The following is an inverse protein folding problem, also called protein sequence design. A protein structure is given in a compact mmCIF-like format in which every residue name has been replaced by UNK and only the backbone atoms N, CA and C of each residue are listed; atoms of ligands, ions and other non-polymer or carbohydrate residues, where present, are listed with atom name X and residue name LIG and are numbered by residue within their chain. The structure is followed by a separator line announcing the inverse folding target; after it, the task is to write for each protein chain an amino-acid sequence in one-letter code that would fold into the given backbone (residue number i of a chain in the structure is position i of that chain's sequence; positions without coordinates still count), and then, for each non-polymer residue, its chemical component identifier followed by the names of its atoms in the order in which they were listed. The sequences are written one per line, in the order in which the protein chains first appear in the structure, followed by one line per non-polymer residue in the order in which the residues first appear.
data_IF_982256367172
#
_entry.id   IF_982256367172
#
_cell.length_a   1.000
_cell.length_b   1.000
_cell.length_c   1.000
_cell.angle_alpha   90.00
_cell.angle_beta   90.00
_cell.angle_gamma   90.00
#
_symmetry.space_group_name_H-M   'P 1'
#
loop_
_entity.id
_entity.type
_entity.pdbx_description
1 polymer ?
#
# COMPACT_ATOMS: atom_id res chain seq x y z
N UNK A 1 61.75 -15.04 -21.49
CA UNK A 1 61.23 -15.44 -20.82
C UNK A 1 60.29 -14.57 -20.31
N UNK A 2 58.90 -14.48 -20.65
CA UNK A 2 57.74 -13.89 -20.67
C UNK A 2 57.54 -14.48 -19.10
N UNK A 3 57.17 -13.05 -18.16
CA UNK A 3 56.14 -13.63 -16.75
C UNK A 3 54.85 -13.44 -17.16
N UNK A 4 54.12 -14.08 -16.97
CA UNK A 4 52.55 -13.88 -17.03
C UNK A 4 51.97 -13.54 -15.73
N UNK A 5 51.54 -12.29 -15.63
CA UNK A 5 51.03 -11.79 -14.48
C UNK A 5 49.20 -12.11 -14.40
N UNK A 6 49.18 -13.55 -13.69
CA UNK A 6 47.47 -13.92 -13.47
C UNK A 6 46.78 -12.75 -12.84
N UNK A 7 45.59 -12.07 -13.61
CA UNK A 7 44.61 -11.25 -12.98
C UNK A 7 43.49 -12.30 -12.85
N UNK A 8 43.83 -12.17 -11.10
CA UNK A 8 42.60 -12.97 -10.39
C UNK A 8 40.90 -11.93 -10.92
N UNK A 9 39.94 -12.37 -11.60
CA UNK A 9 39.04 -11.32 -11.96
C UNK A 9 37.81 -12.22 -10.89
N UNK A 10 37.93 -11.89 -9.51
CA UNK A 10 36.90 -12.31 -8.96
C UNK A 10 35.85 -11.94 -9.28
N UNK A 11 34.98 -12.99 -9.22
CA UNK A 11 33.51 -12.56 -10.10
C UNK A 11 32.80 -11.32 -9.08
N UNK A 12 32.67 -9.99 -9.84
CA UNK A 12 31.20 -9.29 -9.69
C UNK A 12 30.11 -10.67 -10.10
N UNK A 13 29.51 -11.26 -8.85
CA UNK A 13 28.42 -11.71 -9.56
C UNK A 13 27.37 -10.46 -9.71
N UNK A 14 27.26 -10.62 -11.36
CA UNK A 14 26.04 -9.95 -11.75
C UNK A 14 24.95 -9.52 -11.41
N UNK A 15 24.49 -8.89 -10.78
CA UNK A 15 23.07 -8.13 -10.59
C UNK A 15 22.44 -8.82 -11.80
N UNK A 16 21.60 -9.65 -11.77
CA UNK A 16 20.13 -9.41 -12.90
C UNK A 16 19.92 -8.00 -13.03
N UNK A 17 20.21 -7.72 -14.41
CA UNK A 17 20.50 -6.78 -14.73
C UNK A 17 18.69 -6.84 -15.25
N UNK A 18 18.07 -6.14 -14.51
CA UNK A 18 15.98 -6.17 -15.05
C UNK A 18 16.53 -5.64 -16.49
N UNK A 19 16.64 -6.19 -17.57
CA UNK A 19 16.43 -6.47 -18.87
C UNK A 19 15.14 -7.03 -19.40
N UNK A 20 14.18 -7.23 -18.46
CA UNK A 20 13.19 -7.76 -18.68
C UNK A 20 12.05 -7.12 -18.54
N UNK A 21 11.21 -6.45 -19.82
CA UNK A 21 10.19 -5.75 -20.07
C UNK A 21 8.58 -6.33 -18.97
N UNK A 22 8.69 -7.26 -18.28
CA UNK A 22 7.29 -8.08 -18.15
C UNK A 22 6.81 -7.64 -16.42
N UNK A 23 5.85 -7.61 -16.25
CA UNK A 23 5.45 -7.43 -14.75
C UNK A 23 5.53 -8.98 -13.90
N UNK A 24 5.67 -8.45 -12.75
CA UNK A 24 6.29 -10.12 -11.78
C UNK A 24 5.53 -9.73 -10.45
N UNK A 25 6.35 -10.92 -10.50
CA UNK A 25 5.48 -11.38 -8.65
C UNK A 25 6.24 -10.56 -7.61
N UNK A 26 5.72 -9.98 -6.29
CA UNK A 26 6.82 -9.14 -5.53
C UNK A 26 7.18 -10.45 -4.57
N UNK A 27 8.43 -10.81 -3.78
CA UNK A 27 8.58 -11.52 -2.65
C UNK A 27 7.92 -11.82 -1.76
N UNK A 28 7.92 -13.25 -1.07
CA UNK A 28 7.30 -13.14 -0.33
C UNK A 28 7.70 -13.84 1.13
N UNK A 29 7.60 -12.80 2.26
CA UNK A 29 8.13 -13.11 3.38
C UNK A 29 7.10 -13.05 4.46
N UNK A 30 7.84 -13.68 5.47
CA UNK A 30 6.55 -14.12 7.15
C UNK A 30 7.04 -12.89 8.18
N UNK A 31 6.57 -12.65 9.01
CA UNK A 31 6.76 -11.97 10.08
C UNK A 31 5.65 -12.62 11.27
N UNK A 32 6.90 -12.85 11.86
CA UNK A 32 5.95 -13.51 13.24
C UNK A 32 5.71 -12.80 14.53
N UNK A 33 4.65 -12.92 14.74
CA UNK A 33 3.85 -11.82 15.81
C UNK A 33 4.41 -12.24 17.08
N UNK A 34 4.57 -13.76 16.97
CA UNK A 34 4.94 -14.07 18.55
C UNK A 34 6.11 -13.85 18.94
N UNK A 35 7.15 -13.06 18.26
CA UNK A 35 8.40 -12.46 18.84
C UNK A 35 7.94 -10.96 18.91
N UNK A 36 8.85 -10.77 19.52
CA UNK A 36 8.84 -9.14 20.52
C UNK A 36 9.08 -8.18 19.00
N UNK A 37 7.91 -7.11 19.15
CA UNK A 37 8.05 -5.83 18.11
C UNK A 37 9.74 -5.91 17.29
N UNK A 38 10.70 -5.44 18.54
CA UNK A 38 12.20 -4.97 17.99
C UNK A 38 12.64 -6.03 17.22
N UNK A 39 12.15 -7.64 16.82
CA UNK A 39 13.02 -8.42 16.33
C UNK A 39 11.92 -8.66 14.81
N UNK A 40 10.96 -8.35 14.85
CA UNK A 40 10.16 -8.79 13.84
C UNK A 40 10.41 -8.62 12.68
N UNK A 41 11.32 -7.45 11.77
CA UNK A 41 11.33 -7.34 10.59
C UNK A 41 12.68 -7.87 10.58
N UNK A 42 13.79 -8.32 11.16
CA UNK A 42 15.13 -8.52 10.90
C UNK A 42 15.09 -9.22 10.16
N UNK A 43 14.59 -10.57 10.39
CA UNK A 43 15.02 -11.74 8.84
C UNK A 43 14.19 -11.10 7.54
N UNK A 44 13.51 -10.40 7.43
CA UNK A 44 13.36 -9.77 5.89
C UNK A 44 14.39 -8.57 5.44
N UNK A 45 14.83 -8.08 7.00
CA UNK A 45 15.64 -6.54 6.20
C UNK A 45 17.01 -7.80 5.74
N UNK A 46 17.22 -8.52 6.17
CA UNK A 46 18.98 -9.11 6.21
C UNK A 46 18.75 -9.77 4.66
N UNK A 47 17.20 -10.16 3.97
CA UNK A 47 17.46 -10.51 2.51
C UNK A 47 17.60 -9.15 1.66
N UNK A 48 17.95 -8.20 2.12
CA UNK A 48 18.12 -7.24 1.42
C UNK A 48 19.46 -6.28 1.45
N UNK A 49 20.24 -5.96 0.73
CA UNK A 49 21.44 -4.84 0.50
C UNK A 49 21.10 -3.90 1.47
N UNK A 50 21.93 -3.96 3.04
CA UNK A 50 21.66 -2.85 3.71
C UNK A 50 22.01 -1.35 2.99
N UNK A 51 23.48 -1.16 2.73
CA UNK A 51 23.93 0.07 1.93
C UNK A 51 22.91 0.45 1.19
N UNK A 52 22.03 -0.61 -0.24
CA UNK A 52 21.09 0.10 -0.81
C UNK A 52 19.68 0.77 -0.12
N UNK A 53 19.59 -0.49 1.10
CA UNK A 53 18.15 0.35 1.48
C UNK A 53 18.62 1.72 2.33
N UNK A 54 19.45 1.88 2.79
CA UNK A 54 20.36 3.25 3.26
C UNK A 54 20.23 4.15 2.54
N UNK A 55 21.25 3.81 1.12
CA UNK A 55 21.45 5.08 0.39
C UNK A 55 19.95 5.31 -0.21
N UNK A 56 18.86 4.82 -0.23
CA UNK A 56 17.49 4.88 -0.76
C UNK A 56 16.73 5.56 0.05
N UNK A 57 16.87 5.11 1.34
CA UNK A 57 16.06 5.79 2.45
C UNK A 57 16.96 7.59 2.48
N UNK A 58 18.26 7.48 2.36
CA UNK A 58 18.64 9.33 2.68
C UNK A 58 18.44 9.46 1.03
N UNK A 59 18.06 9.22 -0.02
CA UNK A 59 17.72 9.36 -1.14
C UNK A 59 16.37 10.13 -1.08
N UNK A 60 15.66 9.51 -0.70
CA UNK A 60 14.16 10.25 -0.07
C UNK A 60 13.61 11.45 0.70
N UNK A 61 14.79 10.54 1.92
CA UNK A 61 14.52 11.62 2.93
C UNK A 61 14.86 13.03 2.34
N UNK A 62 15.93 13.00 1.73
CA UNK A 62 16.54 14.24 0.98
C UNK A 62 15.87 14.81 0.16
N UNK A 63 14.67 14.06 -0.72
CA UNK A 63 13.91 14.58 -1.45
C UNK A 63 12.40 15.30 -1.45
N UNK A 64 12.02 14.66 -0.49
CA UNK A 64 10.61 14.76 0.02
C UNK A 64 10.41 15.40 1.25
N UNK A 65 11.89 15.13 2.41
CA UNK A 65 11.09 16.00 3.85
C UNK A 65 12.18 16.62 3.52
N UNK A 66 11.29 17.95 3.88
CA UNK A 66 11.60 19.43 4.06
C UNK A 66 12.98 19.53 5.32
N UNK A 67 14.42 19.96 4.64
CA UNK A 67 15.70 19.77 5.80
C UNK A 67 14.85 20.37 7.10
N UNK A 68 13.93 21.74 7.48
CA UNK A 68 13.64 22.27 8.55
C UNK A 68 12.72 21.26 9.02
N UNK A 69 11.66 20.30 8.81
CA UNK A 69 10.94 19.28 9.26
C UNK A 69 12.25 18.33 9.91
N UNK A 70 13.19 17.91 8.81
CA UNK A 70 14.14 16.51 9.55
C UNK A 70 15.07 17.12 10.74
N UNK A 71 15.37 18.35 10.56
CA UNK A 71 16.26 19.26 11.71
C UNK A 71 15.58 19.43 12.82
N UNK A 72 14.34 19.28 13.00
CA UNK A 72 13.25 19.44 14.14
C UNK A 72 13.12 18.36 14.87
N UNK A 73 12.27 17.54 13.81
CA UNK A 73 11.24 15.89 14.03
C UNK A 73 12.26 14.82 14.34
N UNK A 74 13.22 14.53 13.59
CA UNK A 74 14.29 13.70 13.89
C UNK A 74 15.06 13.46 15.09
N UNK A 75 15.78 14.70 15.65
CA UNK A 75 16.13 14.58 16.81
C UNK A 75 14.90 14.29 18.19
N UNK A 76 14.06 14.97 17.90
CA UNK A 76 12.69 14.46 19.20
C UNK A 76 12.36 13.41 18.97
N UNK A 77 11.54 12.58 17.32
CA UNK A 77 11.76 11.45 17.52
C UNK A 77 12.61 10.49 17.90
N UNK A 78 14.24 10.66 17.43
CA UNK A 78 15.69 10.35 18.37
C UNK A 78 15.26 9.97 19.80
N UNK A 79 15.12 10.90 21.02
CA UNK A 79 15.24 11.25 21.87
C UNK A 79 13.90 10.72 22.96
N UNK A 80 11.99 10.64 21.93
CA UNK A 80 11.15 10.47 22.10
C UNK A 80 10.42 9.72 21.57
N UNK A 81 10.75 8.47 20.60
CA UNK A 81 9.45 8.32 19.63
C UNK A 81 8.31 7.34 20.36
N UNK A 82 8.34 7.17 21.42
CA UNK A 82 7.03 6.69 21.91
C UNK A 82 6.18 7.61 22.61
N UNK A 83 6.39 9.18 22.12
CA UNK A 83 5.73 10.35 22.38
C UNK A 83 4.85 10.57 20.57
N UNK A 84 5.49 9.81 19.50
CA UNK A 84 4.54 10.24 18.55
C UNK A 84 3.91 8.74 17.88
N UNK A 85 4.55 7.89 18.60
CA UNK A 85 4.24 6.43 17.91
C UNK A 85 3.84 5.45 18.97
N UNK A 86 2.79 4.90 18.65
CA UNK A 86 2.60 3.46 19.73
C UNK A 86 2.82 1.84 19.52
N UNK A 87 3.43 0.92 20.58
CA UNK A 87 3.81 0.10 20.25
C UNK A 87 2.47 -0.60 19.29
N UNK A 88 2.69 -1.48 18.63
CA UNK A 88 4.12 -2.26 18.51
C UNK A 88 5.24 -1.17 17.43
N UNK A 89 4.54 -0.13 16.83
CA UNK A 89 5.71 0.45 15.90
C UNK A 89 6.41 1.33 15.94
N UNK A 90 6.11 1.37 17.65
CA UNK A 90 7.95 2.24 17.88
C UNK A 90 8.77 1.24 18.08
N UNK A 91 8.61 -0.07 18.56
CA UNK A 91 9.70 -1.13 18.99
C UNK A 91 10.15 -1.50 17.52
N UNK A 92 9.32 -1.67 16.24
CA UNK A 92 9.78 -2.19 14.93
C UNK A 92 10.22 -0.84 14.15
N UNK A 93 9.94 0.29 14.60
CA UNK A 93 11.27 1.28 13.77
C UNK A 93 12.37 1.65 14.62
N UNK A 94 12.47 1.02 15.84
CA UNK A 94 13.41 1.10 16.61
C UNK A 94 14.65 -0.24 16.01
N UNK A 95 13.74 -1.09 15.45
CA UNK A 95 14.66 -2.46 14.60
C UNK A 95 15.15 -1.67 13.52
N UNK A 96 14.69 -1.67 12.90
CA UNK A 96 14.82 -1.33 11.35
C UNK A 96 16.31 0.00 11.71
N UNK A 97 15.47 1.07 12.62
CA UNK A 97 16.91 1.67 12.78
C UNK A 97 18.34 1.14 13.22
N UNK A 98 18.26 0.34 14.01
CA UNK A 98 19.24 -0.74 14.32
C UNK A 98 20.17 -1.11 13.20
N UNK A 99 19.35 -2.08 12.28
CA UNK A 99 19.61 -3.05 12.04
C UNK A 99 20.35 -2.43 10.70
N UNK A 100 19.78 -0.83 9.86
CA UNK A 100 20.25 -0.13 8.86
C UNK A 100 21.16 0.70 9.51
N UNK A 101 21.45 1.14 10.03
CA UNK A 101 22.27 1.95 10.98
C UNK A 101 22.12 3.89 10.48
N UNK A 102 21.14 3.70 10.60
CA UNK A 102 19.86 5.12 10.48
C UNK A 102 19.58 5.79 11.61
N UNK A 103 19.61 6.83 12.01
CA UNK A 103 18.85 7.67 12.80
C UNK A 103 17.10 7.08 13.06
N UNK A 104 16.34 6.93 14.08
CA UNK A 104 15.22 6.35 14.22
C UNK A 104 13.89 7.50 14.01
N UNK A 105 14.45 8.48 14.02
CA UNK A 105 13.80 9.97 13.56
C UNK A 105 13.54 10.21 12.15
N UNK A 106 14.67 8.95 11.62
CA UNK A 106 14.51 9.29 10.28
C UNK A 106 13.75 8.01 9.45
N UNK A 107 13.66 6.93 10.41
CA UNK A 107 12.92 6.20 9.95
C UNK A 107 11.62 6.52 10.45
N UNK A 108 11.38 6.98 10.99
CA UNK A 108 9.97 7.38 11.71
C UNK A 108 9.12 8.71 10.70
N UNK A 109 10.15 9.63 9.74
CA UNK A 109 9.83 10.37 9.05
C UNK A 109 9.32 10.16 7.24
N UNK A 110 10.40 8.63 7.21
CA UNK A 110 9.80 7.87 6.05
C UNK A 110 8.69 7.36 6.27
N UNK A 111 8.37 6.84 6.91
CA UNK A 111 6.85 6.39 7.54
C UNK A 111 6.04 7.02 7.21
N UNK A 112 5.97 8.32 7.28
CA UNK A 112 5.32 9.60 7.76
C UNK A 112 4.71 9.71 6.13
N UNK A 113 6.29 9.62 5.44
CA UNK A 113 6.10 10.35 4.12
C UNK A 113 5.13 9.26 3.03
N UNK A 114 5.15 8.09 3.33
CA UNK A 114 4.08 7.36 2.93
C UNK A 114 3.06 7.38 2.82
N UNK A 115 2.61 8.37 4.36
CA UNK A 115 0.73 8.84 4.29
C UNK A 115 0.81 10.05 3.52
N UNK A 116 1.67 10.46 2.74
CA UNK A 116 1.04 11.56 1.98
C UNK A 116 1.12 11.61 0.54
N UNK A 117 1.67 10.74 -0.22
CA UNK A 117 1.64 10.67 -1.82
C UNK A 117 1.53 9.68 -2.17
N UNK A 118 0.22 9.14 -2.59
CA UNK A 118 -0.12 7.93 -2.82
C UNK A 118 -1.63 8.27 -3.73
N UNK A 119 -1.46 7.74 -5.18
CA UNK A 119 -2.40 7.53 -6.11
C UNK A 119 -2.78 6.26 -5.89
N UNK A 120 -4.37 6.11 -6.26
CA UNK A 120 -5.11 4.68 -6.06
C UNK A 120 -6.04 4.42 -6.76
N UNK A 121 -6.26 3.33 -7.71
CA UNK A 121 -7.91 2.68 -7.97
C UNK A 121 -7.91 1.13 -6.90
N UNK A 122 -9.06 1.85 -6.51
CA UNK A 122 -9.48 0.38 -5.90
C UNK A 122 -11.41 0.07 -6.08
N UNK A 123 -11.46 -0.96 -6.44
CA UNK A 123 -12.53 -1.61 -6.73
C UNK A 123 -13.08 -2.41 -5.82
N UNK A 124 -13.91 -2.60 -5.21
CA UNK A 124 -15.02 -3.99 -4.74
C UNK A 124 -16.57 -4.45 -5.54
N UNK A 125 -16.29 -5.76 -5.55
CA UNK A 125 -17.66 -5.96 -6.44
C UNK A 125 -18.17 -7.57 -5.95
N UNK A 126 -19.21 -7.57 -6.14
CA UNK A 126 -20.07 -8.57 -5.97
C UNK A 126 -20.40 -9.35 -7.59
N UNK A 127 -20.40 -10.77 -7.58
CA UNK A 127 -20.97 -11.40 -8.42
C UNK A 127 -22.36 -11.61 -8.18
N UNK A 128 -22.99 -12.46 -9.06
CA UNK A 128 -24.54 -13.07 -9.04
C UNK A 128 -24.80 -14.22 -8.01
N UNK A 129 -23.67 -14.40 -8.01
CA UNK A 129 -24.06 -15.66 -6.58
C UNK A 129 -23.47 -15.23 -5.14
N UNK A 130 -23.15 -13.94 -5.14
CA UNK A 130 -22.73 -13.09 -3.73
C UNK A 130 -21.45 -13.36 -3.40
N UNK A 131 -20.64 -13.51 -4.02
CA UNK A 131 -19.21 -13.74 -3.47
C UNK A 131 -18.82 -12.23 -3.50
N UNK A 132 -17.97 -11.89 -2.85
CA UNK A 132 -17.38 -10.42 -2.62
C UNK A 132 -15.54 -10.62 -3.06
N UNK A 133 -15.29 -9.88 -4.14
CA UNK A 133 -13.86 -9.50 -4.78
C UNK A 133 -13.53 -8.49 -4.69
N UNK A 134 -11.92 -8.04 -4.45
CA UNK A 134 -11.15 -7.07 -3.98
C UNK A 134 -10.50 -6.38 -4.79
N UNK A 135 -10.45 -5.84 -5.81
CA UNK A 135 -9.13 -5.05 -6.06
C UNK A 135 -8.52 -3.78 -6.50
N UNK A 136 -7.24 -3.88 -6.55
CA UNK A 136 -6.18 -2.66 -6.60
C UNK A 136 -5.33 -2.66 -7.04
N UNK A 137 -4.97 -1.16 -7.72
CA UNK A 137 -3.51 -0.15 -8.32
C UNK A 137 -3.07 0.76 -7.59
N UNK A 138 -2.02 0.50 -6.77
CA UNK A 138 -0.97 1.27 -6.44
C UNK A 138 -0.26 2.12 -7.28
N UNK A 139 -0.36 3.65 -7.27
CA UNK A 139 0.02 4.38 -7.90
C UNK A 139 1.08 5.48 -7.11
N UNK A 140 2.13 5.57 -7.80
CA UNK A 140 3.29 6.33 -7.02
C UNK A 140 4.61 7.07 -8.27
N UNK A 141 4.67 8.36 -7.81
CA UNK A 141 5.96 9.04 -8.68
C UNK A 141 7.17 8.31 -8.57
N UNK A 142 7.58 7.46 -7.49
CA UNK A 142 8.93 6.71 -6.91
C UNK A 142 8.55 5.49 -7.36
N UNK A 143 7.66 4.97 -8.62
CA UNK A 143 7.38 3.47 -8.85
C UNK A 143 9.26 3.13 -9.22
N UNK A 144 9.92 3.58 -9.55
CA UNK A 144 11.08 2.95 -9.84
C UNK A 144 11.71 2.60 -9.10
N UNK A 145 11.88 3.17 -7.56
CA UNK A 145 12.03 2.26 -6.41
C UNK A 145 10.90 1.38 -5.84
N UNK A 146 9.64 1.95 -5.37
CA UNK A 146 8.85 1.16 -4.88
C UNK A 146 8.40 -0.47 -5.24
N UNK A 147 8.50 -0.44 -6.70
CA UNK A 147 8.80 -1.51 -7.61
C UNK A 147 9.60 -2.64 -7.02
N UNK A 148 11.45 -2.27 -6.59
CA UNK A 148 12.23 -2.96 -6.11
C UNK A 148 12.20 -3.31 -4.63
N UNK A 149 11.64 -2.10 -3.82
CA UNK A 149 10.55 -2.52 -2.57
C UNK A 149 9.54 -2.88 -2.12
N UNK A 150 8.57 -3.48 -2.68
CA UNK A 150 7.38 -4.30 -3.17
C UNK A 150 7.73 -5.35 -2.32
N UNK A 151 6.79 -6.25 -0.96
CA UNK A 151 7.10 -7.33 -0.43
C UNK A 151 5.00 -7.61 -0.21
N UNK A 152 5.19 -8.88 -0.42
CA UNK A 152 3.77 -9.24 0.14
C UNK A 152 4.65 -9.77 1.41
N UNK A 153 3.89 -10.01 3.22
CA UNK A 153 4.16 -10.13 3.97
C UNK A 153 2.65 -11.37 4.92
N UNK A 154 3.65 -12.33 5.08
CA UNK A 154 2.40 -13.22 6.00
C UNK A 154 2.37 -13.03 7.28
N UNK A 155 1.59 -12.13 8.02
CA UNK A 155 2.00 -11.92 9.70
C UNK A 155 1.80 -13.57 10.38
N UNK A 156 2.68 -13.73 10.77
CA UNK A 156 2.06 -15.61 11.13
C UNK A 156 1.74 -15.22 13.20
N UNK A 157 1.02 -15.88 13.50
CA UNK A 157 0.49 -15.83 15.23
C UNK A 157 0.30 -17.67 15.27
N UNK A 158 0.83 -18.13 16.12
CA UNK A 158 1.09 -19.72 16.75
C UNK A 158 1.21 -20.23 15.21
N UNK A 159 1.81 -19.92 14.34
CA UNK A 159 2.43 -20.96 13.03
C UNK A 159 1.14 -21.15 11.59
N UNK A 160 -0.33 -19.77 12.28
CA UNK A 160 -1.22 -19.76 11.07
C UNK A 160 -1.24 -18.08 10.39
N UNK A 161 -1.37 -18.34 9.21
CA UNK A 161 -1.54 -16.90 8.82
C UNK A 161 -2.95 -15.59 9.45
N UNK A 162 -2.29 -14.99 10.55
CA UNK A 162 -3.53 -14.04 10.83
C UNK A 162 -3.74 -13.05 9.72
N UNK A 163 -3.22 -12.13 9.26
CA UNK A 163 -3.45 -11.64 8.17
C UNK A 163 -2.05 -11.61 6.89
N UNK A 164 -1.96 -10.90 5.21
CA UNK A 164 -1.33 -11.02 4.62
C UNK A 164 -1.66 -9.49 4.99
N UNK A 165 -0.45 -8.90 3.67
CA UNK A 165 -0.35 -7.60 3.27
C UNK A 165 0.66 -7.32 2.09
N UNK A 166 0.43 -6.27 1.72
CA UNK A 166 1.59 -5.92 0.59
C UNK A 166 1.81 -4.57 1.18
N UNK A 167 3.22 -4.50 1.12
CA UNK A 167 3.90 -2.77 1.65
C UNK A 167 5.30 -3.04 0.80
N UNK A 168 6.11 -1.91 1.70
CA UNK A 168 7.40 -1.76 1.12
C UNK A 168 8.43 -2.15 2.55
N UNK A 169 9.74 -2.79 1.94
CA UNK A 169 10.70 -2.58 2.86
C UNK A 169 11.03 -1.22 3.61
N UNK A 170 11.11 -1.36 5.02
CA UNK A 170 11.11 -0.03 5.64
C UNK A 170 10.23 0.66 6.81
N UNK A 171 8.92 0.01 5.57
CA UNK A 171 7.63 0.51 5.64
C UNK A 171 6.80 -0.52 6.66
N UNK A 172 6.66 0.24 7.91
CA UNK A 172 5.54 -0.77 9.05
C UNK A 172 4.20 -1.07 8.93
N UNK A 173 3.30 0.18 8.13
CA UNK A 173 2.06 0.10 8.24
C UNK A 173 2.01 -1.35 6.75
N UNK A 174 0.37 -0.94 6.60
CA UNK A 174 -0.35 -1.60 5.36
C UNK A 174 -0.95 -0.44 4.54
N UNK A 175 -1.11 -0.62 3.47
CA UNK A 175 -1.99 -0.06 2.77
C UNK A 175 -2.87 -0.73 1.86
N UNK A 176 -2.57 -2.33 1.95
CA UNK A 176 -3.19 -3.41 1.14
C UNK A 176 -3.12 -4.65 2.33
N UNK A 177 -3.98 -5.37 2.48
CA UNK A 177 -4.15 -6.32 2.85
C UNK A 177 -5.03 -6.94 3.11
N UNK A 178 -5.49 -8.42 3.70
CA UNK A 178 -6.67 -9.26 4.00
C UNK A 178 -6.39 -10.38 5.64
N UNK A 179 -7.33 -10.34 5.71
CA UNK A 179 -7.35 -11.04 7.29
C UNK A 179 -8.40 -12.49 6.60
N UNK A 180 -7.74 -13.62 6.84
CA UNK A 180 -8.30 -14.51 6.12
C UNK A 180 -9.99 -15.40 6.25
N UNK A 181 -10.85 -15.41 5.65
CA UNK A 181 -12.56 -15.76 6.09
C UNK A 181 -12.74 -14.45 7.02
N UNK A 182 -12.63 -13.27 6.59
CA UNK A 182 -13.11 -11.97 7.72
C UNK A 182 -13.33 -10.78 6.58
N UNK A 183 -12.08 -10.33 5.90
CA UNK A 183 -12.08 -9.29 5.27
C UNK A 183 -10.86 -8.88 4.66
N UNK A 184 -10.91 -7.75 3.64
CA UNK A 184 -9.96 -7.51 2.82
C UNK A 184 -10.04 -6.15 2.63
N UNK A 185 -8.92 -5.26 2.81
CA UNK A 185 -9.13 -3.68 2.88
C UNK A 185 -7.60 -2.95 2.14
N UNK A 186 -8.11 -1.97 1.32
CA UNK A 186 -7.00 -0.93 0.52
C UNK A 186 -7.65 0.45 0.52
N UNK A 187 -6.25 1.34 1.16
CA UNK A 187 -6.34 2.83 1.53
C UNK A 187 -6.14 3.58 -0.30
N UNK A 188 -6.52 4.80 -0.27
CA UNK A 188 -6.30 5.70 -1.16
C UNK A 188 -6.33 7.13 -0.86
N UNK A 189 -5.45 7.61 -0.93
CA UNK A 189 -5.30 9.18 -0.46
C UNK A 189 -6.63 9.79 -0.85
N UNK A 190 -6.96 11.00 -0.21
CA UNK A 190 -8.34 12.07 -0.34
C UNK A 190 -7.82 13.29 -0.34
N UNK A 191 -7.48 13.65 -1.30
CA UNK A 191 -7.43 15.14 -2.06
C UNK A 191 -5.65 15.36 -1.91
N UNK A 192 -5.12 16.22 -2.08
CA UNK A 192 -3.78 16.47 -2.21
C UNK A 192 -3.18 17.18 -0.77
N UNK A 193 -2.55 16.32 -0.22
CA UNK A 193 -1.99 16.58 1.31
C UNK A 193 0.10 16.67 0.67
N UNK A 194 0.34 17.10 -0.37
CA UNK A 194 1.89 17.71 -1.01
C UNK A 194 2.04 18.87 -0.01
N UNK A 195 3.04 18.86 0.93
CA UNK A 195 3.22 20.53 1.81
C UNK A 195 2.51 20.33 3.00
N UNK A 196 1.64 19.57 3.54
CA UNK A 196 0.49 19.66 4.76
C UNK A 196 1.50 18.92 5.64
N UNK A 197 2.22 19.34 5.80
CA UNK A 197 3.19 18.58 6.61
C UNK A 197 2.62 19.05 8.34
N UNK A 198 2.70 20.14 8.22
CA UNK A 198 2.43 20.65 9.58
C UNK A 198 0.85 20.51 9.95
N UNK A 199 -0.25 19.80 9.33
CA UNK A 199 -1.27 20.06 9.35
C UNK A 199 -1.47 18.70 9.94
N UNK A 200 -0.66 17.55 9.50
CA UNK A 200 -0.41 16.64 9.48
C UNK A 200 -0.22 16.25 10.92
N UNK A 201 1.32 16.85 11.57
CA UNK A 201 1.90 16.81 12.53
C UNK A 201 1.04 17.52 13.64
N UNK A 202 0.32 18.29 13.23
CA UNK A 202 -0.84 18.94 14.49
C UNK A 202 -1.58 18.43 14.63
N UNK A 203 -2.43 17.16 13.78
CA UNK A 203 -3.22 16.25 14.01
C UNK A 203 -3.07 14.92 14.62
N UNK A 204 -1.52 14.39 14.37
CA UNK A 204 -1.18 13.35 14.92
C UNK A 204 -0.64 13.86 16.52
N UNK A 205 -0.57 15.07 16.75
CA UNK A 205 -0.07 15.70 17.86
C UNK A 205 -1.52 15.97 18.96
N UNK A 206 -2.62 16.81 18.76
CA UNK A 206 -3.32 17.16 19.65
C UNK A 206 -4.84 16.03 19.61
N UNK A 207 -4.97 15.35 18.59
CA UNK A 207 -6.21 14.77 18.39
C UNK A 207 -5.80 13.00 18.65
N UNK A 208 -4.76 12.70 18.39
CA UNK A 208 -4.19 10.81 18.82
C UNK A 208 -4.47 10.90 17.35
N UNK A 209 -4.82 11.17 16.64
CA UNK A 209 -4.76 10.60 15.61
C UNK A 209 -3.86 9.04 14.72
N UNK A 210 -4.00 8.25 14.79
CA UNK A 210 -3.27 7.12 14.19
C UNK A 210 -2.71 7.66 12.40
N UNK A 211 -1.48 7.18 11.83
CA UNK A 211 -1.32 6.95 10.51
C UNK A 211 -2.11 6.01 9.73
N UNK A 212 -2.60 6.64 8.29
CA UNK A 212 -3.92 5.59 7.85
C UNK A 212 -3.07 4.25 7.53
N UNK A 213 -2.15 3.93 7.48
CA UNK A 213 -1.53 2.70 7.19
C UNK A 213 -1.04 1.54 8.33
N UNK A 214 -1.26 2.34 9.44
CA UNK A 214 -1.04 1.85 10.58
C UNK A 214 -2.96 1.24 11.15
N UNK A 215 -3.69 2.16 11.21
CA UNK A 215 -4.88 1.95 11.45
C UNK A 215 -5.19 0.39 10.33
N UNK A 216 -5.36 0.49 9.27
CA UNK A 216 -5.24 -0.63 8.66
C UNK A 216 -4.34 -2.10 9.16
N UNK A 217 -3.42 -2.07 9.42
CA UNK A 217 -2.59 -2.84 9.91
C UNK A 217 -3.04 -3.54 11.44
N UNK A 218 -3.26 -2.05 12.32
CA UNK A 218 -3.94 -2.67 12.96
C UNK A 218 -5.36 -3.53 13.36
N UNK A 219 -6.47 -3.10 12.19
CA UNK A 219 -7.56 -3.55 11.62
C UNK A 219 -7.52 -4.97 11.54
N UNK A 220 -6.39 -5.01 10.63
CA UNK A 220 -6.45 -6.64 9.87
C UNK A 220 -5.89 -7.35 11.30
N UNK A 221 -5.12 -7.25 12.44
CA UNK A 221 -4.73 -7.93 13.39
C UNK A 221 -5.62 -8.00 14.04
N UNK A 222 -6.48 -6.87 14.65
CA UNK A 222 -7.46 -7.08 16.07
C UNK A 222 -8.75 -7.55 15.55
N UNK A 223 -9.48 -7.02 14.39
CA UNK A 223 -10.98 -6.74 14.13
C UNK A 223 -11.22 -8.07 13.63
N UNK A 224 -12.17 -8.83 14.50
CA UNK A 224 -13.36 -10.17 14.76
C UNK A 224 -13.92 -10.62 13.33
N UNK A 225 -14.08 -9.26 12.61
CA UNK A 225 -15.21 -9.43 11.72
C UNK A 225 -15.31 -8.59 10.44
N UNK A 226 -15.91 -8.37 9.48
CA UNK A 226 -16.07 -7.24 8.64
C UNK A 226 -16.78 -6.10 9.15
N UNK A 227 -17.61 -6.08 10.21
CA UNK A 227 -18.55 -5.31 10.75
C UNK A 227 -17.70 -4.29 12.07
N UNK A 228 -16.71 -5.04 12.66
CA UNK A 228 -15.98 -4.39 13.60
C UNK A 228 -14.73 -3.62 12.97
N UNK A 229 -14.29 -4.03 11.90
CA UNK A 229 -13.41 -3.46 11.03
C UNK A 229 -14.22 -2.77 10.34
N UNK A 230 -15.05 -2.33 9.80
CA UNK A 230 -15.73 -1.30 8.74
C UNK A 230 -15.89 -0.43 10.33
N UNK A 231 -16.35 -0.43 12.12
CA UNK A 231 -16.35 -0.02 12.62
C UNK A 231 -15.31 1.02 13.01
N UNK A 232 -14.34 0.50 13.30
CA UNK A 232 -12.75 0.81 13.58
C UNK A 232 -12.29 1.54 12.57
N UNK A 233 -12.91 1.32 11.04
CA UNK A 233 -11.82 1.59 9.96
C UNK A 233 -12.80 3.17 9.29
N UNK A 234 -14.05 3.30 10.41
CA UNK A 234 -14.95 4.80 10.01
C UNK A 234 -14.81 5.38 11.20
N UNK A 235 -14.27 5.20 12.21
CA UNK A 235 -14.41 6.04 13.31
C UNK A 235 -13.43 6.43 14.09
N UNK A 236 -12.29 5.50 14.02
CA UNK A 236 -10.47 6.01 14.40
C UNK A 236 -10.18 6.93 13.77
N UNK A 237 -9.48 7.95 15.06
CA UNK A 237 -9.50 9.25 14.64
C UNK A 237 -7.90 8.91 13.38
N UNK A 238 -7.71 9.32 12.19
CA UNK A 238 -6.39 9.70 11.50
C UNK A 238 -5.67 10.80 11.20
N UNK A 239 -4.98 10.52 10.79
CA UNK A 239 -4.08 11.86 10.75
C UNK A 239 -3.84 12.76 9.45
N UNK A 240 -4.24 11.73 8.34
CA UNK A 240 -4.66 12.41 7.08
C UNK A 240 -6.22 11.66 6.41
N UNK A 241 -6.42 12.45 5.55
CA UNK A 241 -7.70 11.73 4.64
C UNK A 241 -7.19 10.90 3.86
N UNK A 242 -8.32 9.97 3.91
CA UNK A 242 -8.28 9.11 3.39
C UNK A 242 -9.79 8.20 2.86
N UNK A 243 -9.48 7.16 1.61
CA UNK A 243 -10.76 6.50 0.89
C UNK A 243 -10.64 4.90 1.61
N UNK A 244 -11.14 4.73 2.49
CA UNK A 244 -10.83 3.36 3.27
C UNK A 244 -11.73 2.32 2.49
N UNK A 245 -11.38 1.10 1.55
CA UNK A 245 -12.14 0.43 0.62
C UNK A 245 -12.16 -0.76 1.73
N UNK A 246 -12.99 -1.62 1.42
CA UNK A 246 -13.29 -2.86 2.79
C UNK A 246 -14.49 -3.56 2.35
N UNK A 247 -14.14 -5.15 2.10
CA UNK A 247 -14.83 -6.02 1.66
C UNK A 247 -15.02 -7.35 2.66
N UNK A 248 -15.77 -8.10 2.52
CA UNK A 248 -16.11 -8.73 3.74
C UNK A 248 -15.86 -10.51 2.92
N UNK A 249 -16.94 -11.15 3.43
CA UNK A 249 -16.88 -12.29 2.93
C UNK A 249 -18.43 -12.98 2.53
N UNK A 250 -19.34 -12.10 3.38
CA UNK A 250 -21.09 -12.90 2.51
C UNK A 250 -21.37 -11.15 1.29
N UNK A 251 -22.44 -11.73 0.98
CA UNK A 251 -23.07 -10.65 -0.14
C UNK A 251 -23.61 -9.24 0.80
N UNK A 252 -23.18 -8.28 0.20
CA UNK A 252 -23.44 -7.08 0.82
C UNK A 252 -22.54 -6.36 1.28
N UNK A 253 -21.31 -7.13 1.61
CA UNK A 253 -20.22 -6.66 2.55
C UNK A 253 -19.31 -6.22 1.95
N UNK A 254 -19.32 -4.70 0.86
CA UNK A 254 -18.79 -4.17 0.34
C UNK A 254 -18.99 -2.61 1.19
N UNK A 255 -17.55 -1.41 1.01
CA UNK A 255 -18.20 -0.34 1.52
C UNK A 255 -16.94 0.18 1.04
N UNK A 256 -16.91 1.17 0.51
CA UNK A 256 -15.92 3.00 0.23
C UNK A 256 -16.40 3.64 1.40
N UNK A 257 -15.34 4.07 2.02
CA UNK A 257 -15.59 5.09 3.45
C UNK A 257 -14.84 6.46 3.04
N UNK A 258 -15.41 7.45 2.55
CA UNK A 258 -14.99 8.42 2.57
C UNK A 258 -14.65 9.26 4.28
N UNK A 259 -13.20 9.49 4.24
CA UNK A 259 -12.83 9.11 5.94
C UNK A 259 -11.88 10.73 5.82
N UNK A 260 -12.81 12.01 6.72
CA UNK A 260 -11.41 12.59 7.33
C UNK A 260 -11.25 12.72 8.70
N UNK A 261 -10.31 13.33 9.32
CA UNK A 261 -9.68 13.18 10.30
C UNK A 261 -10.41 12.96 11.87
N UNK A 262 -11.35 13.04 11.54
CA UNK A 262 -12.26 12.97 13.02
C UNK A 262 -13.16 12.30 12.83
N UNK A 263 -13.92 11.21 11.38
CA UNK A 263 -14.90 10.87 11.18
C UNK A 263 -15.29 10.47 9.85
N UNK A 264 -16.29 9.78 9.26
CA UNK A 264 -16.57 9.46 7.76
C UNK A 264 -17.18 11.29 7.39
N UNK A 265 -16.54 11.61 6.26
CA UNK A 265 -17.78 12.51 5.29
C UNK A 265 -18.76 11.47 4.57
N UNK A 266 -18.28 10.52 4.58
CA UNK A 266 -19.48 9.18 3.79
C UNK A 266 -19.29 7.58 3.94
N UNK A 267 -20.21 6.85 3.90
CA UNK A 267 -20.11 5.28 3.84
C UNK A 267 -20.49 4.99 2.60
N UNK A 268 -20.35 4.31 1.13
CA UNK A 268 -20.77 3.73 -0.03
C UNK A 268 -20.80 2.50 0.32
N UNK A 269 -21.85 1.86 0.01
CA UNK A 269 -22.08 0.44 0.60
C UNK A 269 -22.58 -0.25 -0.91
N UNK A 270 -21.87 -1.48 -1.28
CA UNK A 270 -22.90 -2.23 -2.05
C UNK A 270 -24.11 -2.19 -1.60
N UNK A 271 -24.99 -1.89 -3.06
CA UNK A 271 -26.46 -1.65 -2.88
C UNK A 271 -26.74 -3.03 -4.29
N UNK A 272 -26.00 -4.45 -4.32
CA UNK A 272 -26.86 -5.54 -5.69
C UNK A 272 -28.11 -5.23 -6.28
N UNK A 273 -29.30 -5.03 -5.40
CA UNK A 273 -30.93 -4.86 -5.59
C UNK A 273 -30.61 -3.79 -6.02
N UNK A 274 -30.13 -2.58 -6.70
CA UNK A 274 -30.29 -1.67 -7.61
C UNK A 274 -29.55 -1.78 -8.59
N UNK A 275 -29.22 -2.83 -8.52
CA UNK A 275 -28.29 -2.99 -10.02
C UNK A 275 -26.57 -2.43 -9.38
N UNK A 276 -26.67 -1.89 -8.15
CA UNK A 276 -25.01 -1.18 -7.57
C UNK A 276 -23.97 -2.43 -7.18
N UNK A 277 -23.55 -3.59 -8.21
CA UNK A 277 -23.38 -4.11 -7.54
C UNK A 277 -21.57 -4.26 -7.58
N UNK A 278 -20.78 -3.09 -7.76
CA UNK A 278 -19.42 -2.89 -7.39
C UNK A 278 -19.40 -1.28 -7.19
N UNK A 279 -17.87 -0.91 -5.69
CA UNK A 279 -17.91 0.18 -6.33
C UNK A 279 -16.36 0.76 -6.66
N UNK A 280 -16.10 1.94 -7.58
CA UNK A 280 -14.97 2.36 -7.79
C UNK A 280 -14.51 3.43 -7.19
N UNK A 281 -13.23 3.17 -6.22
CA UNK A 281 -12.87 4.33 -5.59
C UNK A 281 -11.66 4.81 -6.13
N UNK A 282 -10.98 6.06 -6.53
CA UNK A 282 -10.24 6.40 -7.13
C UNK A 282 -8.95 7.58 -5.95
N UNK A 283 -9.08 8.97 -5.62
CA UNK A 283 -8.70 9.74 -5.33
C UNK A 283 -9.60 11.59 -4.81
N UNK A 284 -10.57 10.59 -5.49
CA UNK A 284 -11.61 11.80 -5.72
C UNK A 284 -13.18 12.08 -5.02
N UNK A 285 -13.92 12.47 -3.93
CA UNK A 285 -15.21 12.08 -3.86
C UNK A 285 -15.73 11.53 -4.79
N UNK A 286 -16.91 10.68 -4.51
CA UNK A 286 -17.55 9.62 -6.09
C UNK A 286 -19.07 10.60 -6.15
N UNK A 287 -19.27 11.60 -5.55
CA UNK A 287 -20.31 12.35 -5.89
C UNK A 287 -19.73 13.69 -6.61
N UNK A 288 -18.62 14.26 -6.73
CA UNK A 288 -18.03 15.01 -7.44
C UNK A 288 -17.28 15.06 -8.94
N UNK A 289 -17.40 15.37 -9.45
CA UNK A 289 -16.99 15.30 -11.37
C UNK A 289 -15.30 14.79 -11.00
N UNK A 290 -14.76 13.64 -11.63
CA UNK A 290 -13.50 13.48 -12.03
C UNK A 290 -12.92 14.39 -12.15
N UNK A 291 -11.78 15.09 -12.01
CA UNK A 291 -10.55 15.97 -12.20
C UNK A 291 -10.30 15.69 -13.89
N UNK A 292 -9.94 16.97 -14.95
CA UNK A 292 -9.59 16.70 -16.38
C UNK A 292 -9.04 16.10 -16.61
N UNK A 293 -7.70 16.04 -15.60
CA UNK A 293 -6.08 15.50 -15.55
C UNK A 293 -6.15 14.14 -15.52
N UNK A 294 -7.14 13.53 -14.37
CA UNK A 294 -7.16 12.13 -13.70
C UNK A 294 -8.48 11.87 -13.56
N UNK A 295 -9.07 11.02 -14.65
CA UNK A 295 -10.28 10.29 -14.86
C UNK A 295 -9.81 8.89 -15.14
N UNK A 296 -9.48 8.14 -13.70
CA UNK A 296 -9.54 6.61 -13.91
C UNK A 296 -10.75 6.30 -13.15
N UNK A 297 -11.77 6.82 -12.66
CA UNK A 297 -12.91 6.31 -11.91
C UNK A 297 -13.57 5.59 -13.20
N UNK A 298 -14.43 6.89 -14.28
CA UNK A 298 -15.24 6.39 -15.28
C UNK A 298 -14.73 5.18 -16.21
N UNK A 299 -13.21 5.29 -16.49
CA UNK A 299 -12.70 3.49 -17.54
C UNK A 299 -13.13 2.90 -16.33
N UNK A 300 -12.84 2.49 -15.41
CA UNK A 300 -12.71 1.60 -14.94
C UNK A 300 -14.05 1.03 -14.51
N UNK A 301 -15.17 1.96 -14.05
CA UNK A 301 -16.74 1.84 -14.22
C UNK A 301 -16.97 1.03 -15.69
N UNK A 302 -16.83 1.43 -16.87
CA UNK A 302 -17.09 1.17 -18.04
C UNK A 302 -16.62 -0.28 -18.29
N UNK A 303 -15.07 -0.75 -17.59
CA UNK A 303 -14.85 -1.82 -18.11
C UNK A 303 -15.44 -3.17 -17.27
N UNK A 304 -15.95 -2.44 -16.05
CA UNK A 304 -16.73 -3.80 -14.89
C UNK A 304 -17.71 -3.68 -16.07
N UNK A 305 -18.76 -2.63 -15.80
CA UNK A 305 -20.46 -2.48 -16.79
C UNK A 305 -19.82 -3.72 -18.61
N UNK A 306 -18.85 -2.85 -18.68
CA UNK A 306 -18.54 -4.20 -19.68
C UNK A 306 -18.41 -6.22 -19.45
N UNK A 307 -17.54 -5.99 -18.27
CA UNK A 307 -17.02 -7.65 -18.06
C UNK A 307 -18.83 -8.12 -17.33
N UNK A 308 -19.39 -7.38 -17.05
CA UNK A 308 -20.90 -7.45 -16.22
C UNK A 308 -20.75 -8.50 -15.22
N UNK A 309 -21.93 -8.31 -14.41
CA UNK A 309 -21.99 -8.94 -12.63
C UNK A 309 -21.39 -10.62 -12.62
N UNK A 310 -21.93 -11.21 -13.87
CA UNK A 310 -22.19 -12.84 -13.59
C UNK A 310 -20.66 -12.79 -14.07
N UNK A 311 -19.72 -12.11 -14.83
CA UNK A 311 -18.22 -12.23 -15.06
C UNK A 311 -17.14 -11.85 -14.00
N UNK A 312 -17.55 -11.37 -12.97
CA UNK A 312 -16.56 -10.68 -12.22
C UNK A 312 -16.09 -11.86 -11.68
N UNK A 313 -15.23 -11.49 -11.28
CA UNK A 313 -14.02 -13.02 -10.55
C UNK A 313 -12.58 -12.06 -10.24
N UNK A 314 -11.66 -12.20 -9.48
CA UNK A 314 -10.28 -11.95 -9.57
C UNK A 314 -9.27 -11.59 -10.88
N UNK A 315 -9.32 -12.60 -11.56
CA UNK A 315 -8.79 -12.50 -12.66
C UNK A 315 -9.58 -11.30 -14.09
N UNK A 316 -10.76 -11.26 -13.95
CA UNK A 316 -11.61 -10.35 -14.59
C UNK A 316 -11.37 -8.57 -13.82
N UNK A 317 -11.41 -8.79 -12.87
CA UNK A 317 -10.58 -7.25 -12.37
C UNK A 317 -9.45 -7.21 -12.14
N UNK A 318 -8.22 -8.05 -12.25
CA UNK A 318 -7.33 -8.07 -12.83
C UNK A 318 -7.29 -7.10 -14.54
N UNK A 319 -8.02 -7.77 -15.13
CA UNK A 319 -7.91 -6.80 -16.53
C UNK A 319 -8.66 -5.52 -16.42
N UNK A 320 -9.58 -5.35 -15.21
CA UNK A 320 -10.58 -3.86 -15.12
C UNK A 320 -9.25 -2.96 -14.94
N UNK A 321 -8.25 -3.62 -13.85
CA UNK A 321 -7.17 -2.79 -13.27
C UNK A 321 -6.08 -2.39 -14.26
N UNK A 322 -6.42 -3.55 -15.41
CA UNK A 322 -5.39 -3.11 -16.66
C UNK A 322 -5.34 -2.28 -18.09
N UNK A 323 -6.54 -1.80 -17.47
CA UNK A 323 -7.27 -0.83 -18.67
C UNK A 323 -6.82 0.28 -18.13
N UNK A 324 -6.43 1.33 -19.18
CA UNK A 324 -5.89 2.98 -19.11
C UNK A 324 -7.08 3.52 -19.27
N UNK A 325 -7.07 4.62 -18.28
CA UNK A 325 -5.81 5.02 -17.61
C UNK A 325 -5.53 4.38 -16.20
N UNK A 326 -6.70 3.69 -16.10
CA UNK A 326 -6.71 2.55 -14.55
C UNK A 326 -5.31 2.32 -14.28
N UNK A 327 -4.71 1.54 -15.32
CA UNK A 327 -3.39 1.35 -15.36
C UNK A 327 -2.69 2.11 -16.19
N UNK A 328 -1.50 2.93 -15.31
CA UNK A 328 -0.33 4.01 -15.40
C UNK A 328 1.07 3.87 -15.40
N UNK A 329 1.66 5.33 -16.24
CA UNK A 329 3.09 4.49 -16.07
C UNK A 329 3.70 4.57 -14.25
N UNK A 330 2.88 5.44 -13.66
CA UNK A 330 3.09 5.43 -12.37
C UNK A 330 2.83 4.34 -11.53
N UNK A 331 1.87 3.93 -12.02
CA UNK A 331 1.85 1.97 -11.04
C UNK A 331 2.82 1.04 -10.51
N UNK A 332 2.68 1.11 -9.48
CA UNK A 332 3.68 0.01 -8.66
C UNK A 332 3.30 -1.20 -8.94
N UNK A 333 2.17 -1.67 -7.95
CA UNK A 333 1.37 -2.94 -8.14
C UNK A 333 0.03 -2.71 -8.37
N UNK A 334 -0.32 -3.72 -8.90
CA UNK A 334 -1.88 -4.46 -8.66
C UNK A 334 -1.82 -5.42 -7.65
N UNK A 335 -2.78 -5.57 -6.73
CA UNK A 335 -3.49 -6.49 -5.85
C UNK A 335 -4.58 -7.05 -5.57
N UNK A 336 -4.73 -8.35 -6.15
CA UNK A 336 -6.38 -9.02 -6.00
C UNK A 336 -6.82 -9.87 -4.90
N UNK A 337 -7.85 -9.54 -4.49
CA UNK A 337 -7.86 -10.99 -3.23
C UNK A 337 -9.25 -11.00 -2.92
N UNK A 338 -9.63 -12.04 -1.86
CA UNK A 338 -11.29 -12.18 -1.32
C UNK A 338 -10.77 -12.58 -0.60
N UNK A 339 -11.86 -12.19 1.13
CA UNK A 339 -11.33 -12.84 2.08
C UNK A 339 -11.69 -14.24 2.47
N UNK A 340 -12.68 -14.52 1.43
CA UNK A 340 -13.43 -15.60 1.39
C UNK A 340 -12.57 -16.87 0.57
N UNK A 341 -11.87 -16.57 0.05
CA UNK A 341 -10.59 -17.44 -0.79
C UNK A 341 -9.29 -16.57 -0.58
N UNK A 342 -8.91 -16.44 0.57
CA UNK A 342 -7.68 -15.92 1.14
C UNK A 342 -6.49 -16.09 0.28
N UNK A 343 -6.47 -17.84 0.06
CA UNK A 343 -5.09 -18.77 -0.91
C UNK A 343 -5.00 -17.63 -1.70
N UNK A 344 -5.73 -16.98 -2.62
CA UNK A 344 -5.96 -16.38 -3.95
C UNK A 344 -5.13 -15.10 -3.67
N UNK A 345 -5.30 -14.51 -2.78
CA UNK A 345 -4.05 -13.14 -2.33
C UNK A 345 -3.40 -13.32 -3.72
N UNK A 346 -3.14 -11.92 -4.54
CA UNK A 346 -1.87 -12.17 -5.53
C UNK A 346 -1.43 -10.30 -5.60
N UNK A 347 -0.80 -10.46 -5.54
CA UNK A 347 0.07 -9.07 -6.01
C UNK A 347 0.47 -9.33 -7.56
N UNK A 348 0.68 -8.21 -8.18
CA UNK A 348 1.66 -8.40 -9.56
C UNK A 348 2.16 -7.14 -9.22
N UNK A 349 3.35 -6.72 -9.50
CA UNK A 349 4.48 -5.64 -9.76
C UNK A 349 3.95 -4.93 -11.34
N UNK A 350 3.66 -3.80 -11.63
CA UNK A 350 3.36 -3.34 -12.65
C UNK A 350 4.89 -2.93 -13.58
N UNK A 351 5.32 -3.76 -14.02
CA UNK A 351 6.27 -2.69 -14.78
C UNK A 351 5.95 -2.10 -16.34
N UNK A 352 5.19 -0.76 -15.96
CA UNK A 352 4.39 0.33 -17.13
C UNK A 352 5.74 0.92 -17.28
N UNK A 353 6.34 0.82 -18.70
CA UNK A 353 7.64 1.81 -19.30
C UNK A 353 7.14 3.18 -20.07
N UNK A 354 7.16 4.07 -19.34
CA UNK A 354 6.60 5.64 -20.18
C UNK A 354 6.50 5.58 -21.77
N UNK A 355 7.87 4.82 -22.31
CA UNK A 355 8.21 4.92 -23.74
C UNK A 355 6.82 3.96 -24.66
N UNK A 356 5.99 3.48 -24.55
CA UNK A 356 4.77 2.77 -24.96
C UNK A 356 3.85 4.04 -24.31
N UNK A 357 3.67 4.28 -23.72
CA UNK A 357 2.51 5.62 -23.35
C UNK A 357 2.51 6.66 -24.94
N UNK A 358 3.50 6.95 -24.95
CA UNK A 358 3.13 8.04 -26.10
C UNK A 358 3.07 7.36 -27.64
N UNK A 359 2.87 6.38 -27.93
CA UNK A 359 2.36 6.03 -29.47
C UNK A 359 1.04 6.19 -29.62
N UNK A 360 0.35 7.35 -30.01
CA UNK A 360 -0.93 8.18 -30.30
C UNK A 360 -1.73 6.40 -30.94
N UNK A 361 -2.91 5.87 -31.06
CA UNK A 361 -4.07 4.90 -31.96
C UNK A 361 -3.27 5.58 -32.74
N UNK A 362 -2.75 4.92 -33.71
CA UNK A 362 -2.89 5.00 -35.40
C UNK A 362 -2.00 6.06 -36.14
N UNK A 363 -0.87 6.08 -35.54
CA UNK A 363 0.62 6.16 -36.38
C UNK A 363 1.01 5.02 -36.98
N UNK A 364 0.71 4.48 -38.22
CA UNK A 364 1.30 3.49 -38.92
C UNK A 364 2.49 4.14 -39.18
#
# INVERSE_FOLDING_TARGET
MAGIVWLLLLGFSSLPTLSGEEDFVPPQYNISLDLPPDQRWEPVLKQYNSIYLRDTLEYLLKKFIPNWIRLFASPLAKFHLTFFVTEPYASELWSISRILDISVGDVFLINLFYELTVYCTSIIAQDDQGNIYHGRNFDHYLYTILRHLTVDLHFIRNGEIAYTGTTYIGYVGLWTGQSPHKFTVSGNTRGEHSGKWWENLYSAYLKSGTAVGWLIRDTLNDAKDFQSAAIKLTYTPIIAEAYLIIAGTKPNEGLAITRNRDGPALVWSLNPLLGEWFRVETNYDHWTAPPLHDDRSTPASIALNKTGQANVNLDSLFKVLSVRPVLNFITVHTTVMSAAFPEKYATTIRNTIPKLWWRKPGAK
#
